data_IF_693700723207
#
_entry.id   IF_693700723207
#
_cell.length_a   1.000
_cell.length_b   1.000
_cell.length_c   1.000
_cell.angle_alpha   90.00
_cell.angle_beta   90.00
_cell.angle_gamma   90.00
#
_symmetry.space_group_name_H-M   'P 1'
#
loop_
_entity.id
_entity.type
_entity.pdbx_description
1 polymer ?
#
# COMPACT_ATOMS: atom_id res chain seq x y z
N UNK A 1 -28.85 -22.22 -28.43
CA UNK A 1 -27.60 -22.58 -29.62
C UNK A 1 -26.82 -20.90 -29.00
N UNK A 2 -27.68 -20.09 -29.98
CA UNK A 2 -26.84 -18.93 -30.12
C UNK A 2 -27.02 -17.97 -29.05
N UNK A 3 -28.24 -17.75 -28.74
CA UNK A 3 -28.51 -16.77 -27.53
C UNK A 3 -27.72 -17.58 -26.17
N UNK A 4 -26.97 -19.24 -25.69
CA UNK A 4 -26.79 -19.75 -24.97
C UNK A 4 -25.06 -18.95 -24.88
N UNK A 5 -24.36 -19.14 -26.45
CA UNK A 5 -23.33 -19.03 -26.58
C UNK A 5 -23.14 -17.51 -26.44
N UNK A 6 -24.15 -16.25 -26.78
CA UNK A 6 -23.90 -14.95 -26.32
C UNK A 6 -24.13 -15.03 -25.18
N UNK A 7 -24.45 -15.99 -24.51
CA UNK A 7 -24.75 -15.11 -22.55
C UNK A 7 -23.11 -16.07 -21.75
N UNK A 8 -22.71 -17.01 -22.28
CA UNK A 8 -20.89 -17.01 -21.98
C UNK A 8 -19.77 -16.12 -23.04
N UNK A 9 -20.35 -14.93 -22.85
CA UNK A 9 -19.28 -13.61 -23.41
C UNK A 9 -17.94 -13.12 -22.31
N UNK A 10 -17.10 -13.64 -22.26
CA UNK A 10 -16.05 -13.82 -21.44
C UNK A 10 -16.01 -12.02 -20.71
N UNK A 11 -16.22 -11.44 -21.62
CA UNK A 11 -16.40 -10.00 -21.01
C UNK A 11 -17.40 -9.41 -21.10
N UNK A 12 -18.57 -10.51 -20.56
CA UNK A 12 -19.92 -9.54 -20.46
C UNK A 12 -20.29 -8.57 -18.85
N UNK A 13 -21.32 -8.22 -18.73
CA UNK A 13 -21.65 -7.60 -17.67
C UNK A 13 -22.50 -7.69 -16.64
N UNK A 14 -21.70 -8.92 -15.93
CA UNK A 14 -22.33 -9.57 -14.78
C UNK A 14 -22.60 -8.80 -13.70
N UNK A 15 -23.14 -9.24 -12.70
CA UNK A 15 -23.56 -8.85 -11.38
C UNK A 15 -22.20 -8.55 -10.28
N UNK A 16 -21.14 -9.47 -10.86
CA UNK A 16 -19.64 -9.18 -10.14
C UNK A 16 -18.89 -8.06 -10.80
N UNK A 17 -19.31 -8.47 -11.68
CA UNK A 17 -18.16 -6.89 -12.74
C UNK A 17 -18.73 -5.71 -12.10
N UNK A 18 -19.82 -5.57 -12.13
CA UNK A 18 -20.77 -4.24 -11.86
C UNK A 18 -20.89 -3.72 -10.63
N UNK A 19 -20.60 -4.72 -9.25
CA UNK A 19 -19.84 -4.77 -8.22
C UNK A 19 -18.51 -3.91 -7.93
N UNK A 20 -17.50 -5.26 -8.69
CA UNK A 20 -16.83 -4.22 -8.45
C UNK A 20 -16.46 -2.84 -9.12
N UNK A 21 -16.79 -2.56 -10.07
CA UNK A 21 -16.78 -1.56 -10.70
C UNK A 21 -17.41 -0.35 -9.79
N UNK A 22 -18.74 -0.56 -9.09
CA UNK A 22 -19.60 0.23 -7.89
C UNK A 22 -18.55 0.36 -6.57
N UNK A 23 -17.59 -0.48 -6.59
CA UNK A 23 -17.13 -0.57 -5.56
C UNK A 23 -15.71 0.90 -5.35
N UNK A 24 -15.05 0.47 -6.53
CA UNK A 24 -14.17 0.88 -7.49
C UNK A 24 -14.63 2.69 -7.45
N UNK A 25 -15.94 2.97 -8.15
CA UNK A 25 -16.31 4.35 -8.54
C UNK A 25 -16.02 5.07 -6.81
N UNK A 26 -16.68 4.29 -5.68
CA UNK A 26 -17.25 4.32 -4.62
C UNK A 26 -15.62 5.08 -3.81
N UNK A 27 -14.90 4.00 -3.85
CA UNK A 27 -13.40 4.37 -3.43
C UNK A 27 -13.03 5.71 -4.52
N UNK A 28 -13.03 5.68 -5.74
CA UNK A 28 -12.52 6.69 -5.95
C UNK A 28 -12.81 8.54 -5.73
N UNK A 29 -14.60 8.32 -5.66
CA UNK A 29 -14.76 9.10 -5.58
C UNK A 29 -14.89 9.86 -3.90
N UNK A 30 -14.56 8.91 -2.97
CA UNK A 30 -13.92 9.17 -1.56
C UNK A 30 -12.19 9.48 -1.50
N UNK A 31 -11.66 8.84 -2.72
CA UNK A 31 -9.85 9.72 -2.88
C UNK A 31 -10.38 10.98 -3.30
N UNK A 32 -11.37 11.14 -4.02
CA UNK A 32 -10.97 12.64 -4.68
C UNK A 32 -12.11 13.49 -3.00
N UNK A 33 -12.33 13.25 -2.09
CA UNK A 33 -12.89 13.89 -1.27
C UNK A 33 -11.65 13.98 -0.21
N UNK A 34 -10.73 13.14 -0.30
CA UNK A 34 -9.24 13.55 0.56
C UNK A 34 -8.56 14.19 -0.19
N UNK A 35 -8.75 14.31 -1.28
CA UNK A 35 -7.40 15.32 -2.06
C UNK A 35 -7.87 17.00 -1.80
N UNK A 36 -9.79 16.50 -1.66
CA UNK A 36 -10.51 18.04 -1.95
C UNK A 36 -10.11 18.97 -0.46
N UNK A 37 -9.84 17.28 0.31
CA UNK A 37 -9.62 17.91 1.71
C UNK A 37 -8.20 18.04 1.86
N UNK A 38 -7.54 17.98 1.64
CA UNK A 38 -6.13 17.66 1.47
C UNK A 38 -5.80 19.08 0.50
N UNK A 39 -6.34 19.68 0.09
CA UNK A 39 -6.22 21.36 -0.92
C UNK A 39 -5.94 22.32 0.27
N UNK A 40 -4.42 22.65 -0.23
CA UNK A 40 -4.59 24.08 0.79
C UNK A 40 -5.19 25.03 0.62
N UNK A 41 -5.87 25.77 2.02
CA UNK A 41 -7.04 26.65 2.06
C UNK A 41 -7.88 26.45 3.46
N UNK A 42 -8.41 27.39 3.70
CA UNK A 42 -9.39 27.55 4.90
C UNK A 42 -8.66 27.41 6.15
N UNK A 43 -9.13 26.62 7.30
CA UNK A 43 -8.79 26.88 8.93
C UNK A 43 -8.06 25.08 8.72
N UNK A 44 -7.02 24.98 9.21
CA UNK A 44 -6.34 23.02 9.75
C UNK A 44 -7.49 22.82 10.59
N UNK A 45 -8.03 23.53 11.37
CA UNK A 45 -8.62 22.57 12.50
C UNK A 45 -10.14 22.15 11.96
N UNK A 46 -10.42 23.13 10.47
CA UNK A 46 -11.96 22.34 10.31
C UNK A 46 -11.72 21.39 9.14
N UNK A 47 -10.60 21.79 8.58
CA UNK A 47 -10.42 20.79 7.79
C UNK A 47 -9.96 19.12 8.81
N UNK A 48 -9.35 19.05 9.09
CA UNK A 48 -9.31 18.29 10.62
C UNK A 48 -10.59 17.51 10.90
N UNK A 49 -11.64 18.34 11.57
CA UNK A 49 -12.68 18.21 12.16
C UNK A 49 -13.40 17.22 10.90
N UNK A 50 -13.31 18.03 9.11
CA UNK A 50 -14.13 17.40 8.29
C UNK A 50 -13.83 16.08 8.16
N UNK A 51 -12.06 15.66 8.09
CA UNK A 51 -11.68 14.58 7.65
C UNK A 51 -11.91 13.75 8.90
N UNK A 52 -11.93 13.76 9.72
CA UNK A 52 -12.29 12.88 11.55
C UNK A 52 -13.80 12.26 11.29
N UNK A 53 -14.41 13.71 11.33
CA UNK A 53 -15.55 12.74 11.02
C UNK A 53 -16.49 11.89 10.01
N UNK A 54 -16.12 12.49 8.72
CA UNK A 54 -15.71 11.71 7.36
C UNK A 54 -14.85 10.18 7.59
N UNK A 55 -13.97 9.84 8.47
CA UNK A 55 -13.52 8.49 8.90
C UNK A 55 -14.30 7.94 9.84
N UNK A 56 -14.65 8.49 10.52
CA UNK A 56 -15.91 7.84 11.44
C UNK A 56 -17.31 7.39 10.63
N UNK A 57 -17.71 8.17 9.74
CA UNK A 57 -18.90 7.94 9.27
C UNK A 57 -18.22 6.75 8.20
N UNK A 58 -17.41 6.65 7.77
CA UNK A 58 -16.73 5.70 6.77
C UNK A 58 -16.53 4.37 7.69
N UNK A 59 -16.27 3.97 8.42
CA UNK A 59 -16.26 3.63 10.15
C UNK A 59 -17.70 2.66 10.70
N UNK A 60 -18.45 3.34 10.54
CA UNK A 60 -19.47 3.06 11.16
C UNK A 60 -20.24 2.43 9.82
N UNK A 61 -20.05 2.85 8.63
CA UNK A 61 -20.67 2.33 7.02
C UNK A 61 -19.89 0.78 7.16
N UNK A 62 -18.63 0.86 7.02
CA UNK A 62 -18.00 0.09 7.12
C UNK A 62 -18.55 -1.22 8.14
N UNK A 63 -19.16 -1.08 9.31
CA UNK A 63 -19.43 -2.30 10.48
C UNK A 63 -20.72 -2.20 9.81
N UNK A 64 -21.87 -1.41 9.41
CA UNK A 64 -23.01 -1.59 8.93
C UNK A 64 -22.79 -2.17 7.74
N UNK A 65 -22.22 -2.39 6.92
CA UNK A 65 -22.00 -3.17 5.45
C UNK A 65 -21.63 -4.84 5.83
N UNK A 66 -20.52 -4.45 6.67
CA UNK A 66 -20.17 -5.59 6.98
C UNK A 66 -21.28 -6.42 7.85
N UNK A 67 -21.60 -6.18 8.92
CA UNK A 67 -22.18 -7.01 9.92
C UNK A 67 -23.96 -6.93 9.76
N UNK A 68 -24.20 -5.98 9.19
CA UNK A 68 -25.91 -6.02 9.11
C UNK A 68 -26.39 -6.00 7.79
N UNK A 69 -25.66 -5.80 7.00
CA UNK A 69 -25.80 -6.38 5.14
C UNK A 69 -25.18 -7.43 5.30
N UNK A 70 -23.98 -7.86 6.08
CA UNK A 70 -23.45 -9.27 5.40
C UNK A 70 -22.50 -9.04 3.96
N UNK A 71 -21.95 -7.49 3.72
CA UNK A 71 -21.53 -7.19 3.05
C UNK A 71 -20.19 -6.90 3.30
N UNK A 72 -19.22 -8.64 3.29
CA UNK A 72 -17.58 -7.65 3.89
C UNK A 72 -16.74 -7.39 2.89
N UNK A 73 -17.10 -7.56 1.79
CA UNK A 73 -16.42 -6.44 0.79
C UNK A 73 -16.44 -5.04 0.18
N UNK A 74 -18.11 -4.72 0.70
CA UNK A 74 -17.93 -3.40 0.75
C UNK A 74 -17.71 -2.53 2.10
N UNK A 75 -17.59 -3.44 3.43
CA UNK A 75 -17.01 -3.13 4.47
C UNK A 75 -15.92 -3.39 4.23
N UNK A 76 -15.13 -3.51 3.59
CA UNK A 76 -13.75 -3.69 3.49
C UNK A 76 -13.32 -2.65 2.75
N UNK A 77 -14.10 -2.36 1.18
CA UNK A 77 -13.75 -1.05 1.11
C UNK A 77 -13.69 0.22 1.49
N UNK A 78 -14.80 0.57 2.23
CA UNK A 78 -15.44 1.58 3.38
C UNK A 78 -14.30 1.65 4.06
N UNK A 79 -14.16 0.89 4.65
CA UNK A 79 -12.91 0.29 5.88
C UNK A 79 -11.35 1.04 5.51
N UNK A 80 -10.86 0.48 4.26
CA UNK A 80 -9.87 0.63 3.76
C UNK A 80 -9.43 2.31 4.16
N UNK A 81 -10.92 2.96 3.45
CA UNK A 81 -10.58 4.39 3.27
C UNK A 81 -10.52 5.25 4.23
N UNK A 82 -11.17 4.49 6.01
CA UNK A 82 -10.93 4.92 7.16
C UNK A 82 -9.28 5.35 7.39
N UNK A 83 -8.73 5.32 6.97
CA UNK A 83 -7.13 5.13 7.51
C UNK A 83 -6.86 6.82 6.98
N UNK A 84 -6.70 6.68 5.50
CA UNK A 84 -6.36 7.88 4.35
C UNK A 84 -6.99 9.24 4.91
N UNK A 85 -8.68 8.99 6.42
CA UNK A 85 -9.20 10.45 6.03
C UNK A 85 -8.75 10.57 7.31
N UNK A 86 -8.43 9.56 7.86
CA UNK A 86 -8.03 9.84 9.63
C UNK A 86 -6.18 10.41 9.56
N UNK A 87 -5.50 9.54 8.41
CA UNK A 87 -3.97 10.16 8.34
C UNK A 87 -4.33 11.66 8.42
N UNK A 88 -4.74 11.97 7.24
CA UNK A 88 -5.06 13.41 6.75
C UNK A 88 -5.32 14.22 8.32
N UNK A 89 -6.11 13.76 8.99
CA UNK A 89 -6.75 14.75 9.98
C UNK A 89 -5.52 14.63 11.16
N UNK A 90 -4.70 13.36 11.09
CA UNK A 90 -3.38 13.58 12.32
C UNK A 90 -2.50 14.49 11.52
N UNK A 91 -2.32 14.42 9.93
CA UNK A 91 -1.52 15.06 9.61
C UNK A 91 -1.60 16.77 9.08
N UNK A 92 -2.50 17.03 9.80
CA UNK A 92 -3.50 18.67 9.83
C UNK A 92 -3.50 18.89 11.33
N UNK A 93 -3.20 18.14 12.68
CA UNK A 93 -3.36 18.72 13.79
C UNK A 93 -2.06 19.10 14.45
N UNK A 94 -0.71 18.78 13.76
CA UNK A 94 0.42 19.36 14.82
C UNK A 94 0.74 21.16 14.31
N UNK A 95 0.51 21.18 12.85
CA UNK A 95 0.33 22.49 12.40
C UNK A 95 1.82 22.85 11.68
N UNK A 96 2.01 23.88 11.80
CA UNK A 96 3.32 24.17 11.86
C UNK A 96 4.02 24.33 10.19
N UNK A 97 4.88 25.45 10.16
CA UNK A 97 5.23 25.20 8.49
C UNK A 97 6.19 24.35 8.15
N UNK A 98 5.96 24.46 6.82
CA UNK A 98 7.30 23.23 6.08
C UNK A 98 8.02 23.44 5.61
N UNK A 99 8.40 24.69 5.96
CA UNK A 99 9.61 25.55 5.71
C UNK A 99 10.39 26.40 6.94
N UNK A 100 11.93 26.70 6.71
CA UNK A 100 12.61 27.38 7.61
C UNK A 100 13.23 26.20 8.76
N UNK A 101 13.66 26.31 9.43
CA UNK A 101 14.85 25.79 10.31
C UNK A 101 14.59 24.88 11.22
N UNK A 102 13.63 24.08 11.32
CA UNK A 102 12.62 23.21 11.91
C UNK A 102 11.76 22.49 10.86
N UNK A 103 11.62 22.67 9.86
CA UNK A 103 10.90 21.99 8.79
C UNK A 103 11.21 20.48 8.78
N UNK A 104 12.29 19.63 9.48
CA UNK A 104 12.28 18.47 9.30
C UNK A 104 11.44 17.53 10.50
N UNK A 105 11.46 18.34 11.84
CA UNK A 105 10.78 18.54 12.97
C UNK A 105 9.48 18.59 12.76
N UNK A 106 9.07 19.17 12.08
CA UNK A 106 7.32 19.58 12.27
C UNK A 106 6.76 19.30 10.84
N UNK A 107 7.95 18.32 9.67
CA UNK A 107 7.28 17.48 8.66
C UNK A 107 7.47 15.96 9.62
N UNK A 108 8.29 15.81 10.09
CA UNK A 108 8.45 14.50 11.01
C UNK A 108 7.29 13.95 12.56
N UNK A 109 6.66 14.85 12.94
CA UNK A 109 5.76 15.12 14.03
C UNK A 109 4.56 14.96 13.11
N UNK A 110 3.83 15.78 11.76
CA UNK A 110 2.71 15.45 10.99
C UNK A 110 2.86 14.28 10.75
N UNK A 111 4.29 13.89 9.97
CA UNK A 111 4.37 12.33 9.69
C UNK A 111 3.56 11.40 11.07
N UNK A 112 4.33 11.64 12.10
CA UNK A 112 4.09 10.77 13.68
C UNK A 112 2.52 10.57 13.60
N UNK A 113 2.23 12.19 13.63
CA UNK A 113 0.77 11.73 14.09
C UNK A 113 -0.42 11.32 12.91
N UNK A 114 -0.17 11.35 11.60
CA UNK A 114 -0.71 11.23 10.32
C UNK A 114 -0.65 9.65 10.07
N UNK A 115 0.87 8.98 10.67
CA UNK A 115 0.88 7.59 10.84
C UNK A 115 0.14 6.62 12.08
N UNK A 116 0.08 7.01 13.21
CA UNK A 116 -0.63 6.45 14.31
C UNK A 116 -2.35 7.18 13.96
N UNK A 117 -2.66 7.88 13.70
CA UNK A 117 -4.10 7.61 12.64
C UNK A 117 -4.14 6.89 11.53
N UNK A 118 -3.18 6.91 10.99
CA UNK A 118 -3.42 5.50 9.78
C UNK A 118 -3.34 4.32 10.47
N UNK A 119 -2.41 3.86 11.18
CA UNK A 119 -2.50 3.19 12.00
C UNK A 119 -3.95 2.38 12.88
N UNK A 120 -4.26 3.64 14.03
CA UNK A 120 -5.19 3.20 14.36
C UNK A 120 -6.65 3.05 13.24
N UNK A 121 -6.96 3.68 12.62
CA UNK A 121 -7.83 3.77 11.81
C UNK A 121 -7.66 2.29 11.26
N UNK A 122 -6.75 1.73 10.07
CA UNK A 122 -6.24 0.17 10.10
C UNK A 122 -6.86 -0.94 11.38
N UNK A 123 -6.06 -0.55 12.26
CA UNK A 123 -7.00 -1.30 13.60
C UNK A 123 -8.48 -1.37 13.78
N UNK A 124 -9.14 -0.26 13.70
CA UNK A 124 -10.73 0.09 14.16
C UNK A 124 -11.24 -0.53 12.89
N UNK A 125 -11.06 -0.54 11.74
CA UNK A 125 -11.34 -1.00 10.33
C UNK A 125 -11.35 -2.24 10.18
N UNK A 126 -10.35 -2.83 10.66
CA UNK A 126 -10.20 -4.49 10.99
C UNK A 126 -11.32 -5.15 12.23
N UNK A 127 -11.35 -4.36 12.73
CA UNK A 127 -11.74 -4.73 14.05
C UNK A 127 -13.51 -4.89 13.64
N UNK A 128 -13.96 -3.80 12.94
CA UNK A 128 -15.38 -3.59 12.69
C UNK A 128 -15.93 -4.58 11.63
N UNK A 129 -15.18 -4.46 11.14
CA UNK A 129 -15.10 -5.15 9.27
C UNK A 129 -15.13 -6.58 9.71
N UNK A 130 -14.28 -7.14 10.40
CA UNK A 130 -14.07 -8.65 10.71
C UNK A 130 -13.54 -9.75 9.51
N UNK A 131 -12.94 -8.98 8.51
CA UNK A 131 -12.28 -9.81 7.02
C UNK A 131 -11.69 -9.03 6.44
N UNK A 132 -10.91 -9.51 5.71
CA UNK A 132 -9.65 -9.25 4.76
C UNK A 132 -8.55 -8.51 5.74
N UNK A 133 -7.79 -9.63 6.67
CA UNK A 133 -7.06 -9.36 7.53
C UNK A 133 -5.97 -8.80 6.71
N UNK A 134 -5.87 -9.59 5.47
CA UNK A 134 -4.24 -9.07 4.95
C UNK A 134 -4.60 -7.77 4.54
N UNK A 135 -5.85 -7.23 4.04
CA UNK A 135 -5.54 -5.99 3.71
C UNK A 135 -5.10 -4.90 4.76
N UNK A 136 -5.66 -5.16 5.77
CA UNK A 136 -5.81 -4.03 6.83
C UNK A 136 -4.14 -4.11 7.44
N UNK A 137 -3.89 -5.60 7.29
CA UNK A 137 -2.47 -5.51 7.68
C UNK A 137 -1.38 -4.52 6.87
N UNK A 138 -1.65 -4.99 5.63
CA UNK A 138 -1.10 -3.88 5.00
C UNK A 138 -0.98 -2.52 4.81
N UNK A 139 -1.87 -2.29 5.26
CA UNK A 139 -2.07 -0.51 5.94
C UNK A 139 -1.37 -0.09 7.23
N UNK A 140 -1.45 -1.06 7.97
CA UNK A 140 -0.30 -1.05 9.27
C UNK A 140 0.87 -1.24 8.59
N UNK A 141 1.08 -2.22 8.01
CA UNK A 141 2.44 -1.86 7.37
C UNK A 141 3.30 -0.74 7.09
N UNK A 142 2.40 0.07 5.87
CA UNK A 142 2.34 1.37 4.99
C UNK A 142 2.54 2.64 6.60
N UNK A 143 1.91 2.38 7.78
CA UNK A 143 1.75 3.02 8.50
C UNK A 143 3.11 3.03 9.58
N UNK A 144 3.62 1.72 9.30
CA UNK A 144 4.88 1.62 10.53
C UNK A 144 6.27 2.38 9.68
N UNK A 145 6.27 1.51 8.27
CA UNK A 145 7.06 2.99 7.97
C UNK A 145 7.11 4.44 8.02
N UNK A 146 6.02 5.11 7.94
CA UNK A 146 5.87 6.24 7.56
C UNK A 146 6.30 6.94 9.17
N UNK A 147 5.75 5.87 9.87
CA UNK A 147 6.32 6.21 11.85
C UNK A 147 7.94 6.07 11.79
N UNK A 148 8.46 5.18 10.78
CA UNK A 148 10.16 5.13 11.02
C UNK A 148 10.30 6.46 10.36
N UNK A 149 9.60 6.76 9.35
CA UNK A 149 10.09 7.87 8.57
C UNK A 149 10.15 9.14 9.72
N UNK A 150 9.31 9.86 10.21
CA UNK A 150 9.17 10.39 11.05
C UNK A 150 10.02 10.44 12.71
N UNK A 151 10.09 9.25 12.87
CA UNK A 151 11.41 8.86 14.01
C UNK A 151 12.39 9.28 13.53
N UNK A 152 12.96 9.14 12.00
CA UNK A 152 14.49 9.55 11.66
C UNK A 152 14.48 11.05 11.59
N UNK A 153 13.31 11.82 11.02
CA UNK A 153 13.14 13.10 10.72
C UNK A 153 13.73 13.89 12.51
N UNK A 154 12.88 13.11 13.46
CA UNK A 154 12.76 13.67 14.41
C UNK A 154 14.00 13.82 15.41
N UNK A 155 14.80 12.59 14.79
CA UNK A 155 15.86 12.38 15.79
C UNK A 155 16.88 12.26 15.53
N UNK A 156 17.31 12.52 13.84
CA UNK A 156 18.34 12.19 13.48
C UNK A 156 18.81 13.41 12.19
N UNK A 157 17.97 14.68 12.77
CA UNK A 157 18.09 15.96 11.66
C UNK A 157 19.05 15.92 10.09
N UNK A 158 18.14 14.17 10.00
CA UNK A 158 18.94 13.59 8.59
C UNK A 158 17.22 14.32 7.54
N UNK A 159 17.88 14.70 6.50
CA UNK A 159 17.52 15.54 5.36
C UNK A 159 16.31 14.48 4.78
N UNK A 160 15.02 14.08 4.34
CA UNK A 160 13.85 13.56 3.59
C UNK A 160 14.56 12.52 3.09
N UNK A 161 15.27 13.23 2.22
CA UNK A 161 16.22 12.20 0.97
C UNK A 161 16.78 10.94 1.39
N UNK A 162 17.40 10.76 2.68
CA UNK A 162 18.28 10.34 3.55
C UNK A 162 17.51 9.08 3.92
N UNK A 163 16.30 9.68 4.80
CA UNK A 163 15.55 9.21 5.35
C UNK A 163 14.48 7.72 4.44
N UNK A 164 14.44 8.67 3.51
CA UNK A 164 13.63 7.97 2.04
C UNK A 164 14.65 6.66 0.99
N UNK A 165 16.20 7.00 1.06
CA UNK A 165 16.85 6.10 0.94
C UNK A 165 16.99 4.44 2.05
N UNK A 166 17.12 4.92 3.25
CA UNK A 166 17.07 4.13 4.02
C UNK A 166 15.34 3.19 3.95
N UNK A 167 14.63 4.21 3.85
CA UNK A 167 13.10 3.44 3.93
C UNK A 167 13.18 2.84 2.56
N UNK A 168 13.56 2.94 1.69
CA UNK A 168 13.70 1.93 0.00
C UNK A 168 14.62 0.47 0.50
N UNK A 169 15.37 0.67 1.02
CA UNK A 169 16.48 -0.65 1.45
C UNK A 169 15.44 -1.26 2.67
N UNK A 170 14.58 -1.03 3.49
CA UNK A 170 13.86 -1.34 4.21
C UNK A 170 12.94 -2.35 3.68
N UNK A 171 12.61 -1.71 2.45
CA UNK A 171 10.85 -1.99 1.80
C UNK A 171 11.30 -2.88 1.07
N UNK A 172 12.81 -2.73 0.54
CA UNK A 172 13.07 -3.74 -0.50
C UNK A 172 13.50 -5.31 0.32
N UNK A 173 14.22 -5.17 1.66
CA UNK A 173 14.28 -6.14 2.46
C UNK A 173 13.19 -7.17 2.54
N UNK A 174 12.05 -6.36 2.99
CA UNK A 174 10.32 -6.63 3.53
C UNK A 174 9.86 -7.52 1.98
N UNK A 175 9.81 -6.63 1.02
CA UNK A 175 9.89 -7.49 -0.22
C UNK A 175 10.48 -8.92 -0.79
N UNK A 176 11.96 -9.15 -0.21
CA UNK A 176 12.04 -9.98 -0.17
C UNK A 176 11.75 -11.56 0.47
N UNK A 177 11.35 -10.94 1.76
CA UNK A 177 10.59 -11.63 2.72
C UNK A 177 9.20 -12.29 2.38
N UNK A 178 8.65 -11.52 1.62
CA UNK A 178 6.84 -11.33 1.30
C UNK A 178 6.72 -12.66 1.18
N UNK A 179 7.43 -13.95 0.32
CA UNK A 179 6.47 -14.78 0.48
C UNK A 179 6.42 -15.99 1.61
N UNK A 180 7.96 -15.33 2.17
CA UNK A 180 8.04 -16.26 3.71
C UNK A 180 7.30 -16.19 4.44
N UNK A 181 6.90 -14.60 4.70
CA UNK A 181 5.55 -14.07 5.36
C UNK A 181 4.21 -14.46 5.30
N UNK A 182 4.08 -14.37 3.96
CA UNK A 182 2.65 -14.90 3.55
C UNK A 182 2.36 -16.63 3.53
N UNK A 183 3.47 -17.69 3.06
CA UNK A 183 3.73 -18.56 3.20
C UNK A 183 3.40 -19.04 5.02
N UNK A 184 3.92 -18.51 5.68
CA UNK A 184 3.71 -18.86 7.55
C UNK A 184 2.43 -18.21 8.03
N UNK A 185 1.80 -17.08 7.48
CA UNK A 185 0.79 -16.17 7.81
C UNK A 185 -0.83 -16.80 7.35
N UNK A 186 -0.41 -17.85 6.03
CA UNK A 186 -1.70 -18.45 5.64
C UNK A 186 -1.73 -20.01 6.32
N UNK A 187 -0.67 -20.50 7.29
CA UNK A 187 -0.65 -21.38 8.04
C UNK A 187 0.08 -22.88 7.47
N UNK A 188 0.86 -22.66 6.44
CA UNK A 188 1.33 -23.54 5.33
C UNK A 188 2.56 -23.62 6.35
N UNK A 189 3.17 -24.82 6.69
CA UNK A 189 4.28 -24.98 7.33
C UNK A 189 5.20 -25.89 6.01
N UNK A 190 6.44 -25.80 6.20
CA UNK A 190 7.30 -26.87 5.34
C UNK A 190 7.60 -27.76 6.00
N UNK A 191 7.00 -28.98 5.60
CA UNK A 191 7.92 -30.06 6.26
C UNK A 191 9.42 -30.03 6.27
N UNK A 192 9.94 -30.57 7.73
CA UNK A 192 11.05 -30.76 8.00
C UNK A 192 12.31 -31.36 6.51
N UNK A 193 13.09 -31.15 6.52
CA UNK A 193 13.62 -31.74 5.02
C UNK A 193 13.74 -33.12 5.81
N UNK A 194 13.67 -34.46 5.66
CA UNK A 194 13.73 -35.65 5.92
C UNK A 194 15.50 -35.96 6.17
N UNK A 195 15.80 -36.20 7.11
CA UNK A 195 17.09 -36.33 7.82
C UNK A 195 17.65 -37.98 7.49
N UNK A 196 16.36 -38.89 7.49
CA UNK A 196 16.51 -40.57 7.34
C UNK A 196 15.63 -40.96 6.58
N UNK A 197 15.51 -42.41 5.84
CA UNK A 197 15.38 -42.92 5.35
C UNK A 197 13.99 -43.53 5.44
N UNK A 198 13.93 -43.39 7.44
CA UNK A 198 12.12 -43.66 7.50
C UNK A 198 11.08 -42.46 7.81
N UNK A 199 12.12 -41.33 7.69
CA UNK A 199 10.94 -40.29 7.51
C UNK A 199 10.69 -39.84 6.08
N UNK A 200 11.29 -40.60 5.08
CA UNK A 200 10.40 -40.17 3.83
C UNK A 200 9.30 -41.39 3.87
N UNK A 201 9.22 -42.25 4.91
CA UNK A 201 7.92 -42.95 4.64
C UNK A 201 6.91 -42.53 5.21
N UNK A 202 6.92 -40.94 5.97
CA UNK A 202 5.89 -40.39 6.57
C UNK A 202 5.43 -39.44 6.05
N UNK A 203 4.04 -38.78 6.31
CA UNK A 203 3.67 -38.27 5.83
C UNK A 203 3.08 -38.20 4.18
N UNK A 204 2.86 -39.69 4.06
CA UNK A 204 2.70 -40.49 2.30
C UNK A 204 1.53 -39.88 1.79
N UNK A 205 0.89 -39.80 2.95
CA UNK A 205 -0.66 -39.77 3.00
C UNK A 205 -1.10 -38.21 1.89
N UNK A 206 -1.88 -38.58 0.94
CA UNK A 206 -2.27 -37.07 0.36
C UNK A 206 -2.94 -36.24 1.42
N UNK A 207 -2.13 -34.99 1.38
CA UNK A 207 -3.26 -34.25 1.84
C UNK A 207 -4.40 -33.95 1.22
N UNK A 208 -5.60 -33.69 1.61
CA UNK A 208 -6.78 -33.40 0.71
C UNK A 208 -6.16 -32.04 -0.33
N UNK A 209 -6.89 -32.23 -1.47
CA UNK A 209 -6.32 -31.48 -2.52
C UNK A 209 -7.01 -29.95 -1.83
N UNK A 210 -8.33 -30.02 -1.27
CA UNK A 210 -9.36 -28.92 -1.18
C UNK A 210 -8.29 -27.99 -0.13
N UNK A 211 -7.77 -28.74 0.52
CA UNK A 211 -7.36 -28.14 1.90
C UNK A 211 -6.06 -26.96 1.46
N UNK A 212 -5.45 -27.70 0.86
CA UNK A 212 -3.70 -27.20 -0.08
C UNK A 212 -4.21 -25.92 -0.44
N UNK A 213 -5.13 -26.71 -1.69
CA UNK A 213 -5.76 -24.90 -2.49
C UNK A 213 -6.22 -23.54 -1.79
N UNK A 214 -7.24 -24.46 -0.77
CA UNK A 214 -7.92 -22.77 0.45
C UNK A 214 -6.49 -22.20 0.78
N UNK A 215 -5.74 -22.88 1.21
CA UNK A 215 -4.10 -22.10 2.04
C UNK A 215 -3.45 -21.37 1.04
N UNK A 216 -3.07 -21.96 -0.13
CA UNK A 216 -2.52 -21.30 -1.34
C UNK A 216 -3.37 -20.29 -1.55
N UNK A 217 -4.60 -19.96 -2.06
CA UNK A 217 -5.30 -18.79 -1.78
C UNK A 217 -5.26 -17.69 -0.68
N UNK A 218 -5.04 -18.38 0.41
CA UNK A 218 -4.89 -17.19 1.49
C UNK A 218 -3.50 -16.94 1.50
N UNK A 219 -2.48 -17.39 0.95
CA UNK A 219 -0.93 -17.31 1.04
C UNK A 219 -1.24 -16.14 -0.21
N UNK A 220 -1.70 -16.03 -1.23
CA UNK A 220 -1.66 -15.09 -2.31
C UNK A 220 -2.40 -14.14 -2.37
N UNK A 221 -3.75 -13.94 -1.07
CA UNK A 221 -4.13 -13.05 -0.90
C UNK A 221 -2.93 -12.22 0.14
N UNK A 222 -2.33 -12.78 0.91
CA UNK A 222 -1.15 -12.07 1.80
C UNK A 222 0.16 -11.76 1.09
N UNK A 223 0.03 -12.41 0.02
CA UNK A 223 1.19 -11.81 -0.89
C UNK A 223 1.19 -10.34 -1.79
N UNK A 224 -0.26 -10.78 -1.73
CA UNK A 224 -0.85 -9.37 -2.66
C UNK A 224 -0.52 -7.95 -1.68
N UNK A 225 -1.21 -8.50 -0.32
CA UNK A 225 -1.93 -7.07 0.18
C UNK A 225 0.15 -6.57 0.85
N UNK A 226 1.01 -7.72 1.01
CA UNK A 226 2.45 -7.44 1.31
C UNK A 226 3.25 -6.72 0.39
N UNK A 227 3.12 -6.77 -1.05
CA UNK A 227 4.00 -6.57 -2.05
C UNK A 227 2.94 -5.26 -2.14
N UNK A 228 2.07 -5.04 -2.27
CA UNK A 228 0.86 -3.54 -1.53
C UNK A 228 1.59 -2.80 -1.09
N UNK A 229 1.94 -3.19 0.08
CA UNK A 229 2.11 -1.80 1.02
C UNK A 229 3.89 -1.88 0.80
N UNK A 230 4.59 -2.84 0.29
CA UNK A 230 5.90 -2.73 -0.23
C UNK A 230 5.81 -1.71 -1.68
N UNK A 231 4.74 -1.61 -2.72
CA UNK A 231 4.90 -0.66 -3.87
C UNK A 231 4.24 0.76 -3.31
N UNK A 232 3.49 1.11 -2.27
CA UNK A 232 2.84 2.42 -1.75
C UNK A 232 4.20 3.08 -0.82
N UNK A 233 4.64 2.00 -0.46
CA UNK A 233 6.51 2.70 0.31
C UNK A 233 7.31 2.92 -0.32
N UNK A 234 7.66 2.16 -1.52
CA UNK A 234 8.51 2.39 -2.54
C UNK A 234 8.41 3.22 -3.38
N UNK A 235 7.19 3.76 -3.94
CA UNK A 235 6.31 4.95 -4.53
C UNK A 235 6.73 6.25 -3.89
N UNK A 236 6.74 5.94 -2.38
CA UNK A 236 6.45 7.29 -1.50
C UNK A 236 7.91 7.53 -1.66
N UNK A 237 9.03 6.98 -1.38
CA UNK A 237 10.72 7.05 -1.34
C UNK A 237 10.94 7.20 -2.88
N UNK A 238 10.38 6.46 -3.85
CA UNK A 238 10.74 7.35 -4.53
C UNK A 238 10.57 8.79 -5.44
N UNK A 239 9.15 9.08 -5.21
CA UNK A 239 8.92 10.30 -5.32
C UNK A 239 9.77 11.43 -4.46
N UNK A 240 10.21 11.22 -3.12
CA UNK A 240 11.20 12.11 -2.50
C UNK A 240 12.64 11.79 -3.34
N UNK A 241 13.05 10.75 -3.64
CA UNK A 241 14.52 10.45 -4.01
C UNK A 241 14.35 11.36 -5.53
N UNK A 242 13.09 11.20 -6.40
CA UNK A 242 13.76 11.97 -7.81
C UNK A 242 13.59 13.22 -7.70
N UNK A 243 12.97 13.98 -6.69
CA UNK A 243 13.53 15.44 -6.37
C UNK A 243 14.90 16.27 -6.31
N UNK A 244 15.45 15.23 -6.12
CA UNK A 244 16.99 15.66 -6.09
C UNK A 244 17.78 15.37 -6.94
N UNK A 245 18.93 16.25 -7.09
CA UNK A 245 19.54 16.52 -8.65
C UNK A 245 20.96 15.40 -8.28
N UNK A 246 21.47 15.61 -7.31
CA UNK A 246 22.73 14.87 -6.82
C UNK A 246 22.41 13.47 -7.21
N UNK A 247 23.94 13.11 -7.86
CA UNK A 247 24.48 11.82 -8.64
C UNK A 247 23.46 10.30 -7.73
N UNK A 248 24.23 10.95 -6.64
CA UNK A 248 23.76 9.60 -5.75
C UNK A 248 22.42 9.67 -5.51
N UNK A 249 21.64 9.93 -5.41
CA UNK A 249 19.81 10.08 -5.50
C UNK A 249 19.38 9.24 -6.67
N UNK A 250 20.02 10.08 -7.54
CA UNK A 250 19.62 9.55 -9.59
C UNK A 250 20.01 8.09 -9.34
N UNK A 251 21.29 7.55 -8.88
CA UNK A 251 21.36 6.37 -8.87
C UNK A 251 21.03 5.67 -8.38
N UNK A 252 20.37 6.29 -6.80
CA UNK A 252 19.47 5.41 -5.96
C UNK A 252 18.13 5.05 -6.37
N UNK A 253 17.67 6.01 -7.40
CA UNK A 253 16.16 6.35 -7.43
C UNK A 253 16.21 5.14 -8.47
N UNK A 254 17.45 5.16 -9.85
CA UNK A 254 17.24 4.38 -11.01
C UNK A 254 17.45 2.35 -10.41
N UNK A 255 18.43 2.83 -9.47
CA UNK A 255 19.03 1.11 -9.06
C UNK A 255 17.07 0.74 -8.12
N UNK A 256 16.44 1.68 -7.86
CA UNK A 256 15.28 1.00 -6.50
C UNK A 256 14.21 1.00 -7.72
N UNK A 257 14.06 1.71 -9.06
CA UNK A 257 13.49 1.37 -9.65
C UNK A 257 13.43 0.17 -10.64
N UNK A 258 14.37 -0.16 -11.01
CA UNK A 258 15.34 -1.14 -11.86
C UNK A 258 14.74 -2.53 -11.48
N UNK A 259 14.99 -2.46 -9.93
CA UNK A 259 15.42 -3.76 -9.02
C UNK A 259 13.34 -3.85 -8.50
N UNK A 260 12.59 -3.21 -8.64
CA UNK A 260 11.41 -3.34 -8.60
C UNK A 260 10.56 -3.27 -9.43
N UNK A 261 10.95 -3.42 -10.69
CA UNK A 261 10.86 -3.74 -11.83
C UNK A 261 11.04 -5.12 -12.47
N UNK A 262 12.45 -5.95 -12.59
CA UNK A 262 13.23 -6.60 -12.31
C UNK A 262 12.36 -7.50 -11.16
N UNK A 263 12.01 -7.42 -9.58
CA UNK A 263 11.44 -8.42 -8.79
C UNK A 263 10.07 -8.82 -9.10
N UNK A 264 9.27 -7.90 -9.72
CA UNK A 264 8.27 -8.56 -10.96
C UNK A 264 7.78 -9.19 -11.35
N UNK A 265 8.65 -9.69 -12.19
CA UNK A 265 9.22 -11.15 -13.36
C UNK A 265 8.71 -12.20 -12.36
N UNK A 266 9.36 -12.25 -11.15
CA UNK A 266 9.34 -13.47 -10.84
C UNK A 266 7.74 -14.02 -9.95
N UNK A 267 6.86 -12.94 -10.11
CA UNK A 267 5.95 -12.51 -9.36
C UNK A 267 4.56 -13.18 -10.39
N UNK A 268 3.87 -14.38 -9.28
CA UNK A 268 2.55 -14.96 -10.59
C UNK A 268 1.16 -14.20 -10.96
N UNK A 269 0.92 -13.64 -9.82
CA UNK A 269 -0.51 -12.33 -9.76
C UNK A 269 0.28 -11.08 -10.79
N UNK A 270 -0.71 -11.25 -11.52
CA UNK A 270 -0.73 -9.17 -11.73
C UNK A 270 -1.12 -8.42 -10.99
N UNK A 271 -1.79 -8.70 -9.55
CA UNK A 271 -1.72 -7.33 -8.72
C UNK A 271 -0.49 -7.52 -7.93
N UNK A 272 0.42 -8.71 -7.73
CA UNK A 272 1.39 -8.32 -7.59
C UNK A 272 2.61 -7.69 -8.00
N UNK A 273 2.60 -7.68 -9.44
CA UNK A 273 3.35 -7.48 -10.38
C UNK A 273 3.29 -5.78 -10.29
N UNK A 274 1.95 -5.47 -10.65
CA UNK A 274 1.24 -4.19 -10.41
C UNK A 274 1.96 -3.67 -9.65
N UNK A 275 1.87 -3.91 -8.40
CA UNK A 275 2.55 -3.20 -7.11
C UNK A 275 4.01 -2.78 -7.28
N UNK A 276 4.96 -3.50 -8.04
CA UNK A 276 6.16 -3.07 -7.86
C UNK A 276 6.28 -2.79 -9.32
N UNK A 277 5.30 -2.56 -10.54
CA UNK A 277 5.94 -2.38 -11.95
C UNK A 277 5.20 -1.03 -11.92
N UNK A 278 4.49 -0.13 -11.21
CA UNK A 278 3.70 1.11 -11.32
C UNK A 278 4.92 1.97 -10.41
N UNK A 279 5.00 1.65 -9.04
CA UNK A 279 6.14 2.09 -8.48
C UNK A 279 7.33 2.60 -9.16
N UNK A 280 8.25 1.81 -10.21
CA UNK A 280 9.06 1.41 -11.15
C UNK A 280 9.11 2.45 -11.85
N UNK A 281 8.07 2.42 -12.53
CA UNK A 281 7.85 3.05 -14.16
C UNK A 281 7.53 4.56 -13.32
N UNK A 282 6.48 5.25 -12.40
CA UNK A 282 6.30 6.21 -11.74
C UNK A 282 8.42 6.92 -12.16
N UNK A 283 8.81 5.95 -10.84
CA UNK A 283 10.15 7.16 -10.76
C UNK A 283 11.08 7.30 -11.66
N UNK A 284 11.00 6.45 -13.47
CA UNK A 284 11.46 6.79 -14.33
C UNK A 284 10.91 7.72 -14.94
N UNK A 285 9.63 7.59 -14.72
CA UNK A 285 8.95 8.90 -15.85
C UNK A 285 9.19 10.43 -14.39
N UNK A 286 9.14 10.23 -13.42
CA UNK A 286 9.39 12.02 -12.33
C UNK A 286 11.37 11.70 -13.06
N UNK A 287 12.11 11.10 -12.82
CA UNK A 287 13.45 11.73 -13.36
C UNK A 287 13.54 12.53 -14.31
N UNK A 288 12.61 11.87 -15.64
CA UNK A 288 12.77 12.87 -16.79
C UNK A 288 11.56 13.75 -16.61
N UNK A 289 10.32 13.99 -16.07
CA UNK A 289 9.93 15.19 -15.96
C UNK A 289 10.49 15.83 -14.64
N UNK A 290 11.25 15.45 -13.94
CA UNK A 290 12.13 16.85 -13.22
C UNK A 290 13.51 17.32 -13.93
N UNK A 291 13.91 16.55 -14.82
CA UNK A 291 15.55 16.71 -15.39
C UNK A 291 15.43 17.77 -16.59
N UNK A 292 14.07 17.50 -17.50
CA UNK A 292 13.59 18.28 -18.80
C UNK A 292 13.31 19.49 -18.59
N UNK A 293 12.72 19.98 -17.92
CA UNK A 293 12.51 21.67 -17.52
C UNK A 293 13.73 22.31 -17.79
N UNK A 294 15.01 22.02 -16.77
CA UNK A 294 16.36 22.01 -16.65
C UNK A 294 17.56 21.84 -17.94
N UNK A 295 16.91 21.08 -18.88
CA UNK A 295 18.17 20.66 -20.02
C UNK A 295 17.69 22.24 -20.87
N UNK A 296 19.00 23.03 -21.10
CA UNK A 296 18.96 23.66 -22.52
C UNK A 296 18.30 23.17 -23.73
N UNK A 297 17.28 23.68 -24.21
CA UNK A 297 17.03 23.64 -25.56
C UNK A 297 17.25 22.30 -26.56
N UNK A 298 18.80 22.78 -26.38
CA UNK A 298 19.80 21.57 -27.12
C UNK A 298 19.95 20.16 -26.58
N UNK A 299 20.15 20.11 -25.45
CA UNK A 299 19.84 19.17 -24.32
C UNK A 299 18.56 18.27 -24.29
N UNK A 300 17.66 18.14 -24.65
CA UNK A 300 16.31 17.43 -24.06
C UNK A 300 16.41 16.82 -25.57
N UNK A 301 16.87 16.06 -26.35
CA UNK A 301 17.01 15.19 -27.33
C UNK A 301 18.12 14.19 -27.31
N UNK A 302 19.13 14.64 -26.55
CA UNK A 302 20.22 13.72 -26.78
C UNK A 302 20.46 12.69 -25.25
#
# INVERSE_FOLDING_TARGET
GIATTMRDHPFGWTPKVSRRVLLGIVVAVLIGGVLVIAWPGGSSLSRSVFATAAGLLLLAGAGAASRAVGDAGAGAALGFMVGPYLALAGWLLPGGELSGPHAYETLGARLLAASAALAGGAVLALAVVAAFAALFLSVAVVSLFAAVAAVLLLTTDLAPVHAAGILAVLAVILGAFVPSLAFRMSGMRMPPLPTNAQQLQEGIEPHPAAAVSARAVLADGWMTSLYGAVGVVGAACVVVLARERELAEIIMTVALCLLLVLHARGLGNIWQRMSLVVPGVLGLLLLVLVAAPAASPGNRLV
#
